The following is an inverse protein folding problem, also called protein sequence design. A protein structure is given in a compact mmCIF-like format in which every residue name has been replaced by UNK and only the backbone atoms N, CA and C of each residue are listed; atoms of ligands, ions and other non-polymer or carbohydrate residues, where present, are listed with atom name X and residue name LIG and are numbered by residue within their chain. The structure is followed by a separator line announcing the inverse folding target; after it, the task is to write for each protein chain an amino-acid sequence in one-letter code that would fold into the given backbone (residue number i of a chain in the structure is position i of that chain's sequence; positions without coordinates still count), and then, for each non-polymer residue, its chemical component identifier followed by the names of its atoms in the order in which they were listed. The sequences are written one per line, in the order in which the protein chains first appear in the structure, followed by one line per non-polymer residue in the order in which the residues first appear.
data_IF_735976107625
#
_entry.id   IF_735976107625
#
_cell.length_a   1.000
_cell.length_b   1.000
_cell.length_c   1.000
_cell.angle_alpha   90.00
_cell.angle_beta   90.00
_cell.angle_gamma   90.00
#
_symmetry.space_group_name_H-M   'P 1'
#
loop_
_entity.id
_entity.type
_entity.pdbx_description
1 polymer ?
#
# COMPACT_ATOMS: atom_id res chain seq x y z
N UNK A 1 -8.00 -19.45 -16.61
CA UNK A 1 -9.26 -18.74 -17.00
C UNK A 1 -9.87 -17.69 -15.03
N UNK A 2 -10.80 -18.38 -14.77
CA UNK A 2 -11.23 -17.85 -13.44
C UNK A 2 -9.92 -17.33 -12.37
N UNK A 3 -8.89 -18.32 -12.07
CA UNK A 3 -8.14 -17.87 -11.11
C UNK A 3 -7.25 -16.63 -11.34
N UNK A 4 -6.57 -16.64 -12.67
CA UNK A 4 -5.83 -15.89 -13.23
C UNK A 4 -6.47 -14.15 -13.14
N UNK A 5 -7.92 -14.21 -13.62
CA UNK A 5 -8.84 -13.00 -13.45
C UNK A 5 -8.51 -12.48 -12.30
N UNK A 6 -8.59 -13.44 -11.06
CA UNK A 6 -8.69 -12.59 -9.95
C UNK A 6 -7.00 -12.62 -9.16
N UNK A 7 -6.50 -13.07 -9.86
CA UNK A 7 -4.59 -12.90 -9.69
C UNK A 7 -4.44 -11.28 -10.25
N UNK A 8 -4.81 -11.12 -11.47
CA UNK A 8 -4.56 -10.02 -12.03
C UNK A 8 -5.19 -8.76 -11.50
N UNK A 9 -6.31 -8.95 -11.22
CA UNK A 9 -7.29 -8.01 -10.35
C UNK A 9 -6.59 -7.77 -8.93
N UNK A 10 -5.62 -8.25 -8.03
CA UNK A 10 -5.60 -8.60 -6.88
C UNK A 10 -4.05 -7.52 -7.04
N UNK A 11 -3.15 -8.16 -8.15
CA UNK A 11 -2.09 -6.98 -8.66
C UNK A 11 -2.28 -5.65 -9.17
N UNK A 12 -3.67 -5.57 -9.84
CA UNK A 12 -3.78 -4.22 -9.97
C UNK A 12 -4.22 -3.75 -9.02
N UNK A 13 -4.85 -4.50 -7.86
CA UNK A 13 -5.29 -3.35 -7.18
C UNK A 13 -4.37 -2.90 -5.65
N UNK A 14 -3.42 -3.90 -5.62
CA UNK A 14 -2.37 -3.30 -4.33
C UNK A 14 -1.31 -2.32 -5.09
N UNK A 15 -1.26 -2.48 -6.14
CA UNK A 15 -0.47 -1.34 -7.52
C UNK A 15 -1.08 -0.06 -6.98
N UNK A 16 -2.64 0.08 -7.22
CA UNK A 16 -4.04 1.20 -7.34
C UNK A 16 -3.66 1.78 -5.56
N UNK A 17 -3.73 0.84 -4.65
CA UNK A 17 -3.44 1.81 -2.97
C UNK A 17 -2.14 2.48 -3.20
N UNK A 18 -1.22 2.18 -3.50
CA UNK A 18 0.20 2.76 -3.55
C UNK A 18 0.07 3.91 -3.31
N UNK A 19 -0.13 4.70 -4.15
CA UNK A 19 -0.26 6.32 -4.24
C UNK A 19 -0.72 6.41 -2.80
N UNK A 20 -1.78 6.14 -1.93
CA UNK A 20 -2.93 6.82 -1.23
C UNK A 20 -2.24 6.36 0.48
N UNK A 21 -0.89 5.74 -0.06
CA UNK A 21 -0.23 5.36 1.08
C UNK A 21 0.51 6.75 2.34
N UNK A 22 0.72 7.72 1.03
CA UNK A 22 1.70 8.70 1.62
C UNK A 22 1.38 9.90 0.45
N UNK A 23 0.44 10.68 0.42
CA UNK A 23 -0.06 11.46 -0.61
C UNK A 23 1.11 12.42 -1.27
N UNK A 24 1.74 13.19 -0.21
CA UNK A 24 2.86 13.85 -0.72
C UNK A 24 3.84 13.10 -1.33
N UNK A 25 3.93 11.88 -1.26
CA UNK A 25 5.39 11.52 -1.81
C UNK A 25 5.31 10.09 -2.32
N UNK A 26 4.03 10.44 -2.96
CA UNK A 26 3.07 9.62 -4.53
C UNK A 26 4.17 9.16 -5.02
N UNK A 27 4.66 9.77 -6.01
CA UNK A 27 5.87 9.81 -7.00
C UNK A 27 7.08 8.79 -6.77
N UNK A 28 7.57 9.11 -5.72
CA UNK A 28 8.71 8.05 -5.22
C UNK A 28 8.01 6.78 -4.56
N UNK A 29 7.02 6.31 -3.90
CA UNK A 29 6.26 4.81 -3.40
C UNK A 29 5.77 4.18 -4.70
N UNK A 30 5.32 5.14 -5.46
CA UNK A 30 4.91 4.32 -7.31
C UNK A 30 6.19 4.01 -7.88
N UNK A 31 7.34 4.65 -7.96
CA UNK A 31 8.33 4.72 -8.57
C UNK A 31 9.28 3.28 -7.99
N UNK A 32 9.09 3.47 -6.65
CA UNK A 32 9.53 1.90 -5.80
C UNK A 32 8.77 0.62 -6.28
N UNK A 33 7.68 0.40 -6.21
CA UNK A 33 6.84 -0.66 -6.34
C UNK A 33 6.62 -0.79 -7.91
N UNK A 34 6.64 0.15 -8.62
CA UNK A 34 6.84 -0.13 -9.97
C UNK A 34 8.50 -0.87 -10.78
N UNK A 35 9.20 -0.44 -9.97
CA UNK A 35 10.60 -1.34 -9.79
C UNK A 35 11.01 -2.44 -9.95
N UNK A 36 9.58 -2.57 -8.79
CA UNK A 36 10.41 -3.80 -7.42
C UNK A 36 9.24 -5.03 -8.75
N UNK A 37 8.38 -4.54 -9.16
CA UNK A 37 7.49 -5.57 -9.77
C UNK A 37 8.54 -6.39 -11.16
N UNK A 38 9.12 -5.29 -12.17
CA UNK A 38 10.09 -5.77 -12.64
C UNK A 38 11.19 -6.35 -12.30
N UNK A 39 12.14 -6.48 -10.90
CA UNK A 39 13.13 -6.63 -10.64
C UNK A 39 12.69 -7.75 -10.57
N UNK A 40 11.27 -8.33 -9.62
CA UNK A 40 10.70 -9.64 -9.31
C UNK A 40 10.86 -10.39 -10.11
N UNK A 41 10.27 -10.12 -11.33
CA UNK A 41 9.98 -11.00 -12.21
C UNK A 41 10.90 -11.27 -12.96
N UNK A 42 12.85 -10.27 -12.80
CA UNK A 42 13.48 -10.88 -13.39
C UNK A 42 14.81 -11.72 -12.67
N UNK A 43 14.31 -11.59 -10.84
CA UNK A 43 15.23 -12.22 -9.98
C UNK A 43 14.20 -13.95 -10.14
N UNK A 44 13.18 -13.69 -10.34
CA UNK A 44 12.32 -15.17 -9.92
C UNK A 44 12.23 -16.09 -11.25
N UNK A 45 12.55 -15.31 -13.15
CA UNK A 45 12.80 -15.69 -14.46
C UNK A 45 14.67 -15.94 -13.70
N UNK A 46 15.21 -15.60 -13.63
CA UNK A 46 16.68 -16.57 -13.21
C UNK A 46 16.28 -17.53 -12.69
N UNK A 47 15.95 -17.18 -11.27
CA UNK A 47 15.88 -18.64 -10.31
C UNK A 47 15.18 -19.98 -11.11
N UNK A 48 14.08 -19.56 -11.78
CA UNK A 48 13.27 -20.48 -12.60
C UNK A 48 14.39 -21.45 -13.95
N UNK A 49 15.28 -20.64 -14.19
CA UNK A 49 16.49 -20.78 -15.09
C UNK A 49 17.58 -21.88 -14.48
N UNK A 50 17.74 -21.29 -13.18
CA UNK A 50 19.11 -22.02 -12.69
C UNK A 50 18.72 -23.21 -11.29
N UNK A 51 17.30 -23.35 -11.28
CA UNK A 51 16.72 -24.19 -10.05
C UNK A 51 16.15 -25.79 -10.90
N UNK A 52 15.66 -26.38 -10.30
CA UNK A 52 15.08 -27.61 -10.78
C UNK A 52 13.30 -26.99 -10.62
N UNK A 53 12.44 -27.14 -11.36
CA UNK A 53 11.34 -26.06 -11.40
C UNK A 53 10.71 -26.95 -10.50
N UNK A 54 10.33 -27.75 -9.51
CA UNK A 54 9.76 -28.13 -8.49
C UNK A 54 10.75 -27.14 -7.34
N UNK A 55 11.58 -26.86 -7.09
CA UNK A 55 12.90 -25.97 -6.29
C UNK A 55 12.09 -24.70 -6.31
N UNK A 56 12.41 -24.34 -7.40
CA UNK A 56 12.11 -22.60 -8.25
C UNK A 56 10.17 -22.50 -7.58
N UNK A 57 9.15 -23.41 -8.07
CA UNK A 57 8.00 -22.98 -7.22
C UNK A 57 7.70 -22.83 -6.30
N UNK A 58 8.41 -24.01 -5.27
CA UNK A 58 8.70 -23.92 -3.27
C UNK A 58 9.40 -22.53 -3.24
N UNK A 59 10.55 -22.48 -3.79
CA UNK A 59 10.95 -20.42 -3.27
C UNK A 59 9.85 -19.69 -3.68
N UNK A 60 9.59 -19.58 -4.85
CA UNK A 60 8.44 -18.68 -4.53
C UNK A 60 7.11 -18.59 -3.89
N UNK A 61 6.65 -20.12 -3.86
CA UNK A 61 5.45 -19.80 -2.66
C UNK A 61 6.35 -19.60 -1.27
N UNK A 62 7.39 -20.25 -0.96
CA UNK A 62 8.04 -19.81 0.76
C UNK A 62 8.05 -18.14 0.34
N UNK A 63 8.29 -17.69 -0.67
CA UNK A 63 8.53 -16.13 -0.30
C UNK A 63 7.05 -15.40 -0.36
N UNK A 64 6.50 -15.57 -1.02
CA UNK A 64 4.86 -14.79 -1.28
C UNK A 64 4.13 -15.32 0.37
N UNK A 65 4.17 -16.69 1.02
CA UNK A 65 3.84 -17.04 2.16
C UNK A 65 4.34 -16.51 3.24
N UNK A 66 5.81 -15.96 2.88
CA UNK A 66 6.37 -15.51 3.89
C UNK A 66 6.37 -13.81 4.43
N UNK A 67 6.11 -13.56 3.15
CA UNK A 67 5.60 -11.45 2.62
C UNK A 67 4.18 -11.52 3.20
N UNK A 68 3.74 -12.77 3.35
CA UNK A 68 2.03 -12.46 3.65
C UNK A 68 1.95 -12.51 5.21
N UNK A 69 2.96 -13.35 5.80
CA UNK A 69 3.15 -13.52 7.07
C UNK A 69 3.68 -12.54 7.75
N UNK A 70 4.99 -11.71 6.81
CA UNK A 70 5.63 -10.71 7.60
C UNK A 70 4.43 -9.55 7.76
N UNK A 71 3.45 -9.40 6.83
CA UNK A 71 2.52 -8.35 6.78
C UNK A 71 1.87 -8.38 7.79
N UNK A 72 0.86 -9.98 8.06
CA UNK A 72 0.29 -9.59 9.15
C UNK A 72 1.00 -9.69 10.89
N UNK A 73 2.08 -9.79 10.40
CA UNK A 73 3.14 -9.64 11.90
C UNK A 73 3.48 -7.87 11.95
N UNK A 74 3.16 -7.37 10.95
CA UNK A 74 2.98 -5.45 11.01
C UNK A 74 1.85 -5.39 11.98
N UNK A 75 2.41 -5.68 13.54
CA UNK A 75 1.76 -5.48 14.75
C UNK A 75 1.29 -3.81 14.91
N UNK A 76 0.59 -2.88 14.24
CA UNK A 76 1.09 -1.76 14.85
C UNK A 76 0.29 -1.22 16.38
N UNK A 77 1.30 -0.98 17.06
CA UNK A 77 1.05 -0.69 18.32
C UNK A 77 -0.22 0.65 18.30
N UNK A 78 -1.24 0.06 18.53
CA UNK A 78 -2.44 1.06 18.82
C UNK A 78 -4.09 0.87 18.05
N UNK A 79 -4.10 0.00 17.25
CA UNK A 79 -5.18 -0.55 16.56
C UNK A 79 -5.76 -1.60 16.88
N UNK A 80 -7.00 -2.48 16.82
CA UNK A 80 -7.33 -3.70 16.68
C UNK A 80 -6.77 -4.11 15.29
N UNK A 81 -6.16 -5.39 15.80
CA UNK A 81 -5.84 -6.26 14.82
C UNK A 81 -6.83 -7.33 14.10
N UNK A 82 -6.79 -7.32 12.77
CA UNK A 82 -7.62 -8.41 12.13
C UNK A 82 -8.14 -9.72 12.61
N UNK A 83 -7.88 -10.34 14.00
CA UNK A 83 -8.38 -11.03 14.76
C UNK A 83 -8.73 -11.10 15.86
N UNK A 84 -8.57 -9.92 16.62
CA UNK A 84 -9.69 -9.32 17.54
C UNK A 84 -9.55 -8.25 17.79
N UNK A 85 -10.72 -6.98 17.41
CA UNK A 85 -10.83 -6.04 17.61
C UNK A 85 -12.09 -5.52 18.55
N UNK A 86 -11.86 -5.03 19.91
CA UNK A 86 -12.42 -4.40 20.52
C UNK A 86 -12.82 -2.80 20.33
N UNK A 87 -13.67 -2.04 19.82
CA UNK A 87 -14.00 -0.76 19.57
C UNK A 87 -14.40 -0.03 20.70
N UNK A 88 -13.03 0.66 20.82
CA UNK A 88 -12.84 1.92 21.95
C UNK A 88 -13.79 3.44 20.92
N UNK A 89 -15.24 4.07 21.55
CA UNK A 89 -15.66 4.67 21.11
C UNK A 89 -15.23 6.19 21.14
N UNK A 90 -13.62 6.32 21.08
CA UNK A 90 -13.18 7.34 21.65
C UNK A 90 -12.37 7.85 20.16
N UNK A 91 -11.99 6.81 19.44
CA UNK A 91 -10.86 6.76 18.53
C UNK A 91 -11.29 7.51 17.19
N UNK A 92 -12.07 8.12 16.66
CA UNK A 92 -12.52 7.82 15.42
C UNK A 92 -11.62 9.78 15.34
N UNK A 93 -10.08 9.79 15.37
CA UNK A 93 -9.47 11.08 15.13
C UNK A 93 -8.43 11.09 13.89
N UNK A 94 -7.78 9.46 13.43
CA UNK A 94 -6.45 9.57 13.22
C UNK A 94 -6.30 8.59 12.12
N UNK A 95 -7.66 7.90 11.20
CA UNK A 95 -7.66 6.89 10.27
C UNK A 95 -8.70 7.05 9.22
N UNK A 96 -9.34 8.07 9.27
CA UNK A 96 -10.19 8.35 8.08
C UNK A 96 -10.26 9.82 7.35
N UNK A 97 -9.00 10.46 7.66
CA UNK A 97 -9.01 11.63 6.42
C UNK A 97 -8.99 11.04 5.46
N UNK A 98 -10.06 10.70 4.98
CA UNK A 98 -10.51 10.63 3.04
C UNK A 98 -11.01 12.28 2.68
N UNK A 99 -10.36 12.99 2.23
CA UNK A 99 -10.31 14.40 1.41
C UNK A 99 -11.77 13.93 0.62
N UNK A 100 -12.79 14.04 0.75
CA UNK A 100 -13.98 14.31 -0.09
C UNK A 100 -13.96 15.46 -0.75
N UNK A 101 -13.74 15.99 -2.00
CA UNK A 101 -14.27 17.13 -2.22
C UNK A 101 -14.95 16.32 -3.93
N UNK A 102 -16.38 16.10 -3.74
CA UNK A 102 -17.23 16.43 -4.93
C UNK A 102 -17.34 18.50 -4.54
N UNK A 103 -16.89 18.61 -5.75
CA UNK A 103 -16.99 20.10 -6.10
C UNK A 103 -17.31 21.24 -5.41
N UNK A 104 -16.81 21.99 -5.37
CA UNK A 104 -16.61 23.62 -5.37
C UNK A 104 -17.21 24.49 -3.70
N UNK A 105 -16.06 24.88 -3.52
CA UNK A 105 -16.25 26.94 -3.77
C UNK A 105 -15.06 26.94 -1.94
N UNK A 106 -14.30 27.81 -2.16
CA UNK A 106 -14.15 29.49 -2.90
C UNK A 106 -13.15 29.57 -1.74
N UNK A 107 -12.63 31.08 -2.59
CA UNK A 107 -11.74 31.72 -3.03
C UNK A 107 -9.81 32.28 -1.80
N UNK A 108 -11.02 32.71 -0.83
CA UNK A 108 -10.21 33.77 0.13
C UNK A 108 -9.47 33.72 1.60
N UNK A 109 -8.34 33.78 1.70
CA UNK A 109 -7.65 34.77 3.01
C UNK A 109 -6.20 34.39 2.53
N UNK A 110 -5.56 34.47 2.11
CA UNK A 110 -4.33 35.50 2.03
C UNK A 110 -4.27 36.66 2.42
N UNK A 111 -4.84 37.04 2.40
CA UNK A 111 -4.98 38.89 3.15
C UNK A 111 -5.48 38.86 4.21
N UNK A 112 -5.07 38.98 5.44
CA UNK A 112 -5.24 40.60 6.90
C UNK A 112 -4.46 40.29 7.86
N UNK A 113 -3.66 38.84 8.24
CA UNK A 113 -2.82 38.65 9.58
C UNK A 113 -1.71 39.56 9.19
N UNK A 114 -1.51 40.23 8.01
CA UNK A 114 0.07 41.59 8.50
C UNK A 114 -0.61 42.40 9.16
N UNK A 115 -0.80 42.54 10.51
CA UNK A 115 -1.33 43.88 11.05
C UNK A 115 -0.23 43.22 12.05
N UNK A 116 0.47 44.60 12.75
CA UNK A 116 1.32 44.70 14.09
C UNK A 116 2.94 43.90 14.76
N UNK A 117 3.36 44.06 13.29
CA UNK A 117 5.01 44.33 14.28
C UNK A 117 5.82 44.70 12.89
N UNK A 118 5.51 45.49 12.61
CA UNK A 118 6.92 46.73 11.60
C UNK A 118 5.78 48.16 11.28
#
# INVERSE_FOLDING_TARGET
IIFSIFVQAAEGSTYGIVPYVNPPCTGSIAGIVGAGGNTGAVCFGLGFRQLDYKDAFIVMGCCILGSAGLSAFIFIKGHASLLCGRDDPNLGKSTLAVPEPEAEEEEDAYETNVKEDA
#
